data_IF_489978440182
#
_entry.id   IF_489978440182
#
_cell.length_a   1.000
_cell.length_b   1.000
_cell.length_c   1.000
_cell.angle_alpha   90.00
_cell.angle_beta   90.00
_cell.angle_gamma   90.00
#
_symmetry.space_group_name_H-M   'P 1'
#
loop_
_entity.id
_entity.type
_entity.pdbx_description
1 polymer ?
#
# COMPACT_ATOMS: atom_id res chain seq x y z
N UNK A 1 -17.23 9.94 6.31
CA UNK A 1 -15.92 8.83 7.10
C UNK A 1 -14.72 9.78 8.12
N UNK A 2 -14.45 10.70 8.05
CA UNK A 2 -13.46 11.20 8.57
C UNK A 2 -14.23 11.33 9.99
N UNK A 3 -15.54 11.93 10.39
CA UNK A 3 -16.28 11.71 11.88
C UNK A 3 -16.02 9.99 12.58
N UNK A 4 -16.54 9.33 11.21
CA UNK A 4 -16.52 7.99 12.51
C UNK A 4 -14.95 7.62 12.30
N UNK A 5 -13.64 7.38 11.80
CA UNK A 5 -12.66 7.91 12.51
C UNK A 5 -12.25 8.17 13.86
N UNK A 6 -12.92 9.75 14.01
CA UNK A 6 -12.96 10.21 15.44
C UNK A 6 -13.80 9.72 15.98
N UNK A 7 -14.85 9.47 16.17
CA UNK A 7 -15.24 8.14 17.01
C UNK A 7 -14.97 7.22 17.41
N UNK A 8 -14.69 6.57 16.45
CA UNK A 8 -13.81 5.15 16.64
C UNK A 8 -12.48 5.41 17.82
N UNK A 9 -12.06 6.45 17.04
CA UNK A 9 -10.71 6.80 18.15
C UNK A 9 -11.22 7.40 19.55
N UNK A 10 -12.50 7.91 19.81
CA UNK A 10 -12.46 8.22 20.94
C UNK A 10 -12.88 7.33 21.79
N UNK A 11 -13.46 6.33 21.76
CA UNK A 11 -14.32 5.13 22.15
C UNK A 11 -13.23 4.57 22.34
N UNK A 12 -12.02 4.12 21.64
CA UNK A 12 -10.79 3.56 21.92
C UNK A 12 -9.76 4.05 22.70
N UNK A 13 -9.59 5.56 22.48
CA UNK A 13 -8.32 5.95 23.62
C UNK A 13 -8.38 7.13 24.07
N UNK A 14 -10.07 7.77 24.18
CA UNK A 14 -10.52 8.73 24.86
C UNK A 14 -10.30 10.24 24.18
N UNK A 15 -9.15 10.13 23.19
CA UNK A 15 -8.48 11.11 22.59
C UNK A 15 -8.95 11.20 20.65
N UNK A 16 -9.47 12.09 20.41
CA UNK A 16 -10.22 12.25 18.88
C UNK A 16 -8.80 12.29 17.95
N UNK A 17 -7.74 11.83 18.14
CA UNK A 17 -6.90 11.84 17.41
C UNK A 17 -5.99 10.64 16.81
N UNK A 18 -5.09 10.56 16.03
CA UNK A 18 -4.34 9.40 15.88
C UNK A 18 -4.26 8.92 14.30
N UNK A 19 -3.09 8.05 14.20
CA UNK A 19 -2.87 7.14 12.78
C UNK A 19 -4.54 6.66 12.62
N UNK A 20 -4.68 6.17 11.30
CA UNK A 20 -5.55 5.28 10.83
C UNK A 20 -4.96 5.13 9.70
N UNK A 21 -5.38 3.64 8.76
CA UNK A 21 -4.63 2.94 7.87
C UNK A 21 -6.11 2.76 6.93
N UNK A 22 -5.55 3.40 5.40
CA UNK A 22 -6.46 2.93 4.55
C UNK A 22 -5.53 1.67 3.25
N UNK A 23 -6.26 0.58 3.48
CA UNK A 23 -5.57 -0.61 2.84
C UNK A 23 -6.12 -0.34 1.56
N UNK A 24 -5.92 -1.76 0.52
CA UNK A 24 -5.82 -1.49 -0.97
C UNK A 24 -7.21 -1.93 -1.22
N UNK A 25 -8.01 -2.22 -0.22
CA UNK A 25 -9.41 -2.30 -0.77
C UNK A 25 -10.39 -1.46 -0.42
N UNK A 26 -9.25 -0.23 -0.06
CA UNK A 26 -10.43 1.09 0.89
C UNK A 26 -10.65 1.18 1.60
N UNK A 27 -10.60 0.14 2.80
CA UNK A 27 -11.18 -0.09 3.66
C UNK A 27 -10.53 1.08 5.14
N UNK A 28 -11.09 1.38 5.72
CA UNK A 28 -10.60 2.33 6.77
C UNK A 28 -10.82 1.71 7.79
N UNK A 29 -9.42 1.07 8.53
CA UNK A 29 -9.10 0.56 9.67
C UNK A 29 -8.40 1.66 10.47
N UNK A 30 -9.23 1.50 11.69
CA UNK A 30 -8.43 2.49 12.80
C UNK A 30 -8.14 1.44 13.93
N UNK A 31 -6.45 1.50 14.07
CA UNK A 31 -5.96 0.84 15.39
C UNK A 31 -6.38 1.17 16.90
N UNK A 32 -6.62 0.15 17.94
CA UNK A 32 -6.87 0.51 19.03
C UNK A 32 -5.51 1.10 19.78
N UNK A 33 -5.62 2.01 20.32
CA UNK A 33 -4.19 2.38 20.68
C UNK A 33 -3.71 1.96 22.24
N UNK A 34 -5.08 1.38 22.90
CA UNK A 34 -4.91 0.82 24.14
C UNK A 34 -4.51 -1.51 24.17
N UNK A 35 -5.21 -1.53 23.08
CA UNK A 35 -5.17 -3.09 22.36
C UNK A 35 -4.48 -3.25 20.99
N UNK A 36 -2.90 -3.35 20.83
CA UNK A 36 -2.40 -3.64 19.30
C UNK A 36 -2.43 -4.91 18.55
N UNK A 37 -3.61 -5.69 19.30
CA UNK A 37 -4.30 -6.73 18.39
C UNK A 37 -5.05 -6.35 18.33
N UNK A 38 -6.67 -5.33 18.62
CA UNK A 38 -7.80 -5.34 18.45
C UNK A 38 -7.78 -3.66 17.16
N UNK A 39 -8.80 -4.32 16.04
CA UNK A 39 -8.48 -2.95 14.62
C UNK A 39 -10.08 -2.69 14.58
N UNK A 40 -10.59 -1.79 14.27
CA UNK A 40 -11.93 -1.37 14.25
C UNK A 40 -12.01 -1.03 12.65
N UNK A 41 -12.95 -1.77 12.07
CA UNK A 41 -13.15 -1.22 10.72
C UNK A 41 -14.27 -0.14 10.84
N UNK A 42 -14.03 0.69 10.03
CA UNK A 42 -14.57 2.05 10.71
C UNK A 42 -15.66 2.42 8.55
N UNK A 43 -15.67 1.68 7.99
CA UNK A 43 -15.89 1.89 6.06
C UNK A 43 -14.86 1.63 5.00
N UNK A 44 -15.50 1.92 4.17
CA UNK A 44 -14.82 1.71 3.18
C UNK A 44 -14.93 3.21 2.47
N UNK A 45 -13.76 3.90 1.47
CA UNK A 45 -13.94 4.60 0.73
C UNK A 45 -14.14 3.91 -0.88
N UNK A 46 -15.38 4.21 -1.31
CA UNK A 46 -15.66 3.59 -2.86
C UNK A 46 -15.70 5.34 -4.25
N UNK A 47 -15.19 4.14 -5.16
CA UNK A 47 -15.02 5.45 -6.67
C UNK A 47 -13.73 6.09 -6.35
N UNK A 48 -13.73 7.31 -7.10
CA UNK A 48 -12.55 8.29 -7.12
C UNK A 48 -12.54 9.23 -5.73
N UNK A 49 -11.69 8.82 -5.20
CA UNK A 49 -11.42 10.17 -3.70
C UNK A 49 -9.79 10.99 -4.25
N UNK A 50 -10.19 12.07 -3.59
CA UNK A 50 -8.71 13.12 -3.85
C UNK A 50 -8.39 12.63 -2.21
N UNK A 51 -7.15 13.63 -1.78
CA UNK A 51 -6.65 13.77 -0.72
C UNK A 51 -5.95 15.20 -1.11
N UNK A 52 -5.67 16.35 0.27
CA UNK A 52 -5.05 17.09 0.34
C UNK A 52 -3.77 17.15 0.39
N UNK A 53 -3.07 18.01 -0.44
CA UNK A 53 -1.61 18.32 -0.66
C UNK A 53 -1.27 19.05 0.68
N UNK A 54 -0.81 18.45 1.71
CA UNK A 54 -0.31 19.46 3.08
C UNK A 54 0.66 20.58 2.49
N UNK A 55 1.29 20.67 1.77
CA UNK A 55 2.30 21.02 1.48
C UNK A 55 2.32 22.56 0.14
N UNK A 56 1.18 21.95 -0.72
CA UNK A 56 0.45 23.27 -1.13
C UNK A 56 -1.22 23.65 -1.73
N UNK A 57 -1.74 24.50 -0.83
CA UNK A 57 -2.76 25.13 -0.15
C UNK A 57 -3.49 25.04 -1.20
N UNK A 58 -5.03 24.52 -1.32
CA UNK A 58 -6.03 24.08 -1.81
C UNK A 58 -6.16 23.03 -2.98
N UNK A 59 -4.51 22.20 -3.24
CA UNK A 59 -4.48 21.19 -4.27
C UNK A 59 -4.67 19.67 -3.42
N UNK A 60 -5.83 19.08 -4.44
CA UNK A 60 -6.32 17.85 -4.32
C UNK A 60 -5.30 17.19 -5.38
N UNK A 61 -5.18 15.69 -4.65
CA UNK A 61 -4.59 14.31 -5.99
C UNK A 61 -4.90 13.20 -5.84
N UNK A 62 -5.37 12.66 -6.09
CA UNK A 62 -6.02 10.83 -6.35
C UNK A 62 -4.37 10.49 -6.45
N UNK A 63 -4.41 9.25 -5.13
CA UNK A 63 -3.46 8.34 -5.62
C UNK A 63 -3.72 7.31 -7.10
N UNK A 64 -4.81 7.35 -7.19
CA UNK A 64 -5.40 6.46 -8.70
C UNK A 64 -4.37 6.62 -9.75
N UNK A 65 -4.11 5.42 -10.43
CA UNK A 65 -2.88 5.84 -11.55
C UNK A 65 -3.39 6.75 -13.08
N UNK A 66 -2.68 7.39 -13.08
CA UNK A 66 -3.43 7.84 -14.40
C UNK A 66 -3.52 7.07 -15.78
N UNK A 67 -4.62 6.81 -16.42
CA UNK A 67 -4.65 6.03 -17.44
C UNK A 67 -4.06 5.94 -18.71
N UNK A 68 -3.14 6.95 -18.62
CA UNK A 68 -1.87 6.80 -19.58
C UNK A 68 -0.72 6.05 -19.17
N UNK A 69 -0.64 6.07 -17.87
CA UNK A 69 0.32 5.57 -17.51
C UNK A 69 0.98 4.14 -17.56
N UNK A 70 2.21 4.16 -17.82
CA UNK A 70 2.49 2.64 -18.36
C UNK A 70 3.60 1.68 -17.29
N UNK A 71 3.50 0.39 -16.91
CA UNK A 71 4.46 -0.19 -16.24
C UNK A 71 6.20 0.52 -16.34
N UNK A 72 6.81 0.82 -15.59
CA UNK A 72 8.26 1.56 -15.81
C UNK A 72 7.95 2.73 -15.39
N UNK A 73 7.14 3.24 -15.93
CA UNK A 73 7.17 4.55 -15.78
C UNK A 73 7.07 5.41 -14.85
N UNK A 74 7.75 6.54 -14.09
CA UNK A 74 8.29 7.28 -13.39
C UNK A 74 7.01 7.57 -12.39
N UNK A 75 6.61 7.32 -10.95
CA UNK A 75 5.58 7.77 -10.53
C UNK A 75 5.78 8.37 -9.35
N UNK A 76 4.86 9.44 -10.32
CA UNK A 76 4.87 11.10 -9.72
C UNK A 76 4.28 11.66 -8.54
N UNK A 77 3.47 10.82 -7.73
CA UNK A 77 2.98 10.51 -6.55
C UNK A 77 3.31 10.63 -5.67
N UNK A 78 2.87 10.54 -3.99
CA UNK A 78 3.29 10.02 -2.94
C UNK A 78 3.81 7.79 -3.40
N UNK A 79 5.18 7.85 -2.91
CA UNK A 79 5.60 6.57 -2.99
C UNK A 79 4.61 5.97 -1.10
N UNK A 80 3.31 5.91 -1.20
CA UNK A 80 2.51 5.60 -0.11
C UNK A 80 1.29 4.21 -0.76
N UNK A 81 1.51 3.34 0.73
CA UNK A 81 0.78 1.88 0.15
C UNK A 81 0.90 1.06 1.65
N UNK A 82 0.70 -0.14 1.45
CA UNK A 82 0.91 -1.20 2.14
C UNK A 82 2.08 -1.78 1.65
N UNK A 83 2.72 -1.90 2.27
CA UNK A 83 4.37 -2.27 1.42
C UNK A 83 4.59 -4.48 1.63
N UNK A 84 5.06 -4.69 0.66
CA UNK A 84 5.23 -5.99 0.29
C UNK A 84 6.73 -6.40 -0.06
N UNK A 85 6.76 -7.62 -0.70
CA UNK A 85 8.14 -7.88 -0.99
C UNK A 85 7.83 -9.21 -2.05
N UNK A 86 8.94 -8.66 -2.93
CA UNK A 86 9.38 -9.96 -3.82
C UNK A 86 10.34 -11.12 -3.40
N UNK A 87 10.37 -12.38 -3.09
CA UNK A 87 11.55 -12.54 -2.85
C UNK A 87 12.69 -13.25 -4.17
N UNK A 88 13.91 -13.49 -4.44
CA UNK A 88 14.54 -13.91 -5.29
C UNK A 88 14.08 -15.38 -5.65
N UNK A 89 13.28 -15.90 -5.54
CA UNK A 89 12.51 -17.11 -5.79
C UNK A 89 10.86 -16.72 -6.06
N UNK A 90 10.78 -15.74 -6.85
CA UNK A 90 9.82 -15.45 -7.28
C UNK A 90 8.28 -15.41 -6.73
N UNK A 91 8.73 -15.30 -5.19
CA UNK A 91 7.17 -15.32 -4.43
C UNK A 91 7.33 -13.84 -3.63
N UNK A 92 5.97 -13.77 -3.95
CA UNK A 92 5.20 -12.33 -3.09
C UNK A 92 4.95 -12.43 -1.76
N UNK A 93 5.59 -11.66 -0.63
CA UNK A 93 4.96 -11.65 0.60
C UNK A 93 4.77 -10.72 1.56
N UNK A 94 4.72 -10.58 2.78
CA UNK A 94 4.26 -9.16 3.22
C UNK A 94 4.92 -10.44 4.77
N UNK A 95 5.41 -9.45 5.56
CA UNK A 95 5.81 -9.53 7.18
C UNK A 95 4.21 -8.95 8.18
N UNK A 96 3.54 -10.23 8.64
CA UNK A 96 2.71 -9.81 9.71
C UNK A 96 3.54 -9.77 11.45
N UNK A 97 4.00 -8.37 11.27
CA UNK A 97 4.73 -7.80 12.39
C UNK A 97 3.12 -7.78 13.73
N UNK A 98 3.57 -8.56 14.43
CA UNK A 98 2.88 -8.28 16.10
C UNK A 98 4.17 -8.68 17.07
N UNK A 99 4.05 -8.06 18.25
CA UNK A 99 5.04 -8.06 19.07
C UNK A 99 5.59 -9.76 19.75
N UNK A 100 6.71 -9.34 19.12
CA UNK A 100 7.43 -10.69 19.21
C UNK A 100 7.55 -11.86 18.53
N UNK A 101 7.08 -11.93 17.54
CA UNK A 101 6.65 -12.44 16.44
C UNK A 101 6.07 -11.64 14.70
N UNK A 102 7.20 -12.12 13.74
CA UNK A 102 7.64 -11.62 13.13
C UNK A 102 6.95 -13.29 11.87
N UNK A 103 5.76 -12.98 11.23
CA UNK A 103 5.39 -13.75 10.71
C UNK A 103 5.41 -13.68 9.08
N UNK A 104 6.46 -14.41 8.00
CA UNK A 104 6.22 -14.38 6.95
C UNK A 104 4.88 -14.89 6.21
N UNK A 105 3.71 -14.07 5.54
CA UNK A 105 2.35 -14.62 4.77
C UNK A 105 2.77 -14.52 3.28
N UNK A 106 2.06 -15.12 2.80
CA UNK A 106 2.08 -14.98 0.99
C UNK A 106 0.61 -15.15 0.70
N UNK A 107 0.18 -14.78 -0.51
CA UNK A 107 -0.94 -14.33 -0.87
C UNK A 107 -1.87 -15.50 -1.03
N UNK A 108 -2.49 -16.14 -1.33
CA UNK A 108 -3.31 -16.95 -1.62
C UNK A 108 -2.55 -17.83 -3.06
N UNK A 109 -2.61 -16.47 -3.86
CA UNK A 109 -2.09 -16.93 -5.19
C UNK A 109 -0.79 -16.17 -5.17
N UNK A 110 -0.36 -16.64 -6.23
CA UNK A 110 1.26 -16.06 -6.81
C UNK A 110 0.52 -15.71 -8.33
N UNK A 111 0.94 -14.25 -8.44
CA UNK A 111 0.13 -13.45 -9.12
C UNK A 111 1.80 -13.68 -10.22
N UNK A 112 1.67 -14.48 -11.38
CA UNK A 112 2.73 -14.71 -12.20
C UNK A 112 3.08 -13.56 -12.75
N UNK A 113 1.96 -12.40 -13.77
CA UNK A 113 1.87 -11.42 -14.21
C UNK A 113 2.08 -10.16 -13.83
N UNK A 114 1.79 -10.00 -12.09
CA UNK A 114 3.30 -8.90 -11.58
C UNK A 114 4.42 -9.52 -11.09
N UNK A 115 4.54 -10.60 -10.41
CA UNK A 115 6.26 -11.10 -10.61
C UNK A 115 6.55 -10.62 -12.01
N UNK A 116 6.22 -11.21 -13.23
CA UNK A 116 7.34 -10.62 -14.48
C UNK A 116 7.41 -9.32 -14.18
N UNK A 117 5.95 -8.35 -14.21
CA UNK A 117 5.79 -7.11 -14.00
C UNK A 117 7.29 -6.50 -13.07
N UNK A 118 7.20 -7.00 -12.30
CA UNK A 118 8.21 -6.62 -10.92
C UNK A 118 9.89 -6.85 -11.36
N UNK A 119 9.56 -8.23 -12.15
CA UNK A 119 11.31 -8.33 -12.75
C UNK A 119 11.76 -7.76 -13.66
N UNK A 120 10.93 -7.13 -14.90
CA UNK A 120 11.25 -6.26 -15.49
C UNK A 120 11.94 -4.73 -15.26
N UNK A 121 11.30 -4.72 -14.02
CA UNK A 121 11.66 -3.68 -12.47
C UNK A 121 13.25 -3.76 -12.62
N UNK A 122 13.19 -5.07 -11.75
CA UNK A 122 14.66 -5.48 -10.78
C UNK A 122 14.42 -7.01 -11.38
N UNK A 123 15.59 -7.35 -12.54
CA UNK A 123 15.75 -8.81 -13.21
C UNK A 123 16.19 -9.59 -11.67
N UNK A 124 16.95 -9.02 -10.63
CA UNK A 124 17.40 -10.34 -10.00
C UNK A 124 17.12 -9.80 -8.59
N UNK A 125 17.50 -10.79 -7.55
CA UNK A 125 17.15 -10.41 -5.94
C UNK A 125 16.03 -9.86 -5.52
N UNK A 126 16.15 -10.16 -4.22
CA UNK A 126 15.14 -9.37 -3.06
C UNK A 126 14.17 -7.94 -3.94
N UNK A 127 13.14 -7.94 -3.50
CA UNK A 127 12.36 -6.55 -3.60
C UNK A 127 11.54 -5.83 -3.06
N UNK A 128 11.38 -4.62 -2.27
CA UNK A 128 10.37 -4.57 -2.04
C UNK A 128 9.15 -3.54 -3.04
N UNK A 129 8.14 -3.23 -2.64
CA UNK A 129 7.28 -2.42 -3.02
C UNK A 129 5.91 -1.98 -2.80
N UNK A 130 5.05 -1.11 -2.74
CA UNK A 130 4.04 -0.78 -2.21
C UNK A 130 2.62 -1.28 -3.08
N UNK A 131 1.66 -1.43 -2.32
CA UNK A 131 -0.01 -1.35 -3.22
C UNK A 131 -0.49 -0.51 -2.50
N UNK A 132 -1.12 0.73 -3.33
CA UNK A 132 -1.68 1.67 -2.87
C UNK A 132 -3.06 1.07 -2.17
N UNK A 133 -4.06 1.77 -2.44
CA UNK A 133 -5.41 2.14 -1.93
C UNK A 133 -6.32 1.51 -3.25
N UNK A 134 -6.02 2.21 -4.30
CA UNK A 134 -6.79 1.79 -5.41
C UNK A 134 -5.95 0.83 -6.26
N UNK A 135 -5.30 -0.03 -5.54
CA UNK A 135 -4.68 -1.22 -6.71
C UNK A 135 -3.15 -0.92 -6.86
N UNK A 136 -2.84 0.41 -7.60
CA UNK A 136 -1.44 0.46 -7.80
C UNK A 136 -0.23 0.06 -7.18
N UNK A 137 0.55 -0.80 -8.05
CA UNK A 137 1.69 -1.35 -7.51
C UNK A 137 2.61 -0.43 -7.87
N UNK A 138 3.68 0.18 -6.95
CA UNK A 138 4.90 1.20 -7.13
C UNK A 138 5.77 0.12 -6.59
N UNK A 139 6.90 0.10 -7.45
CA UNK A 139 8.21 -0.26 -6.96
C UNK A 139 9.35 1.17 -7.08
N UNK A 140 10.59 0.52 -6.56
CA UNK A 140 11.61 1.28 -6.63
C UNK A 140 12.80 1.21 -7.46
N UNK A 141 13.38 1.93 -8.34
CA UNK A 141 14.86 1.25 -9.53
C UNK A 141 15.78 2.16 -8.97
N UNK A 142 17.15 1.67 -9.34
CA UNK A 142 17.77 2.90 -9.76
C UNK A 142 17.69 3.71 -10.68
N UNK A 143 17.70 5.08 -10.90
CA UNK A 143 18.03 6.23 -11.83
C UNK A 143 18.95 5.53 -13.18
N UNK A 144 18.51 5.60 -13.92
CA UNK A 144 19.40 4.92 -14.90
C UNK A 144 21.14 5.52 -14.69
N UNK A 145 22.17 4.70 -15.19
CA UNK A 145 23.40 4.68 -15.34
C UNK A 145 24.32 4.98 -13.75
N UNK A 146 23.38 4.92 -12.39
CA UNK A 146 23.66 5.48 -11.09
C UNK A 146 22.79 4.23 -10.45
N UNK A 147 24.20 3.63 -9.71
CA UNK A 147 24.20 2.12 -8.89
C UNK A 147 24.03 2.24 -7.10
N UNK A 148 23.65 3.72 -6.97
CA UNK A 148 23.70 4.68 -5.84
C UNK A 148 22.10 4.09 -5.29
N UNK A 149 21.92 3.52 -4.31
CA UNK A 149 20.65 2.99 -3.40
C UNK A 149 19.81 4.62 -3.03
N UNK A 150 20.97 5.64 -2.82
CA UNK A 150 20.51 6.67 -2.27
C UNK A 150 19.48 7.83 -3.08
N UNK A 151 19.85 7.02 -4.48
CA UNK A 151 19.24 7.53 -6.36
C UNK A 151 18.19 7.08 -6.80
N UNK A 152 17.01 6.22 -6.25
CA UNK A 152 16.38 5.10 -6.30
C UNK A 152 15.16 6.36 -6.58
N UNK A 153 14.33 5.91 -7.98
CA UNK A 153 13.14 6.42 -8.46
C UNK A 153 11.79 5.21 -7.89
N UNK A 154 10.92 5.86 -7.66
CA UNK A 154 9.59 5.46 -7.48
C UNK A 154 8.74 5.02 -8.95
N UNK A 155 8.37 4.05 -9.53
CA UNK A 155 7.90 3.41 -10.70
C UNK A 155 6.68 2.81 -10.77
N UNK A 156 5.58 3.15 -11.46
CA UNK A 156 4.41 2.33 -11.54
C UNK A 156 5.34 0.82 -12.09
N UNK A 157 4.19 0.01 -11.73
CA UNK A 157 4.48 -1.52 -11.97
C UNK A 157 3.26 -2.04 -12.86
N UNK A 158 2.05 -1.75 -12.24
CA UNK A 158 0.58 -2.26 -12.44
C UNK A 158 -0.57 -2.34 -11.95
N UNK A 159 -1.43 -2.90 -11.83
CA UNK A 159 -2.54 -3.01 -11.15
C UNK A 159 -2.60 -4.51 -10.21
N UNK A 160 -2.76 -4.92 -8.89
CA UNK A 160 -3.03 -5.84 -8.11
C UNK A 160 -4.60 -6.28 -8.91
N UNK A 161 -4.05 -7.71 -8.81
CA UNK A 161 -5.47 -8.49 -8.49
C UNK A 161 -5.89 -8.87 -7.30
N UNK A 162 -6.67 -8.08 -6.43
CA UNK A 162 -6.90 -8.24 -4.88
C UNK A 162 -7.89 -9.55 -4.95
N UNK A 163 -8.41 -9.68 -5.59
CA UNK A 163 -9.05 -11.10 -6.02
C UNK A 163 -8.41 -12.53 -5.98
N UNK A 164 -6.85 -12.24 -6.08
CA UNK A 164 -5.96 -13.48 -5.94
C UNK A 164 -5.11 -13.69 -4.32
N UNK A 165 -5.10 -12.60 -4.36
CA UNK A 165 -4.13 -11.97 -2.78
C UNK A 165 -4.92 -12.52 -1.56
N UNK A 166 -6.38 -12.14 -1.22
CA UNK A 166 -7.21 -11.92 -0.30
C UNK A 166 -8.50 -12.74 -0.22
N UNK A 167 -8.68 -13.09 0.47
CA UNK A 167 -10.23 -13.32 0.87
C UNK A 167 -10.95 -12.20 1.00
N UNK A 168 -11.85 -12.11 0.22
CA UNK A 168 -12.39 -10.24 0.84
C UNK A 168 -13.15 -11.02 2.04
N UNK A 169 -12.81 -10.44 3.60
CA UNK A 169 -13.16 -10.52 4.36
C UNK A 169 -14.23 -9.15 4.65
N UNK A 170 -15.79 -9.85 4.58
CA UNK A 170 -16.94 -9.16 4.76
C UNK A 170 -16.79 -8.32 6.11
N UNK A 171 -16.36 -7.52 6.68
CA UNK A 171 -16.06 -6.64 7.85
C UNK A 171 -17.71 -6.45 9.07
#
# INVERSE_FOLDING_TARGET
MARLVLEAKQKSSGVAGGAFLINEWGQVIVPDANEWRRRYYVGRLEGDWYLMDPLVPNRLFSLKPKPALQPGQRWDLPYVGIPYRLSKFNKIYFVNRLPGEDRIVHPKVQDERLVSALRRIRKWGPMSFVVNPFGAVIAKRPVRGIEDEELWEPVYVGQVDLTMWFEFQEG
#
